data_IF_576971907850
#
_entry.id   IF_576971907850
#
_cell.length_a   1.000
_cell.length_b   1.000
_cell.length_c   1.000
_cell.angle_alpha   90.00
_cell.angle_beta   90.00
_cell.angle_gamma   90.00
#
_symmetry.space_group_name_H-M   'P 1'
#
loop_
_entity.id
_entity.type
_entity.pdbx_description
1 polymer ?
#
# COMPACT_ATOMS: atom_id res chain seq x y z
N UNK A 1 11.48 16.11 5.59
CA UNK A 1 10.96 15.47 6.48
C UNK A 1 12.19 14.38 6.77
N UNK A 2 12.22 14.51 8.33
CA UNK A 2 13.86 13.70 8.86
C UNK A 2 13.90 12.32 8.77
N UNK A 3 12.95 11.75 8.56
CA UNK A 3 12.85 10.08 8.17
C UNK A 3 13.71 10.03 7.23
N UNK A 4 12.73 10.89 6.13
CA UNK A 4 13.69 10.15 4.84
C UNK A 4 14.65 10.53 4.74
N UNK A 5 15.52 11.77 5.33
CA UNK A 5 16.93 11.64 5.20
C UNK A 5 17.77 11.18 5.87
N UNK A 6 17.32 10.17 7.14
CA UNK A 6 17.99 9.66 8.32
C UNK A 6 17.89 8.04 7.43
N UNK A 7 16.55 7.64 6.56
CA UNK A 7 16.68 6.23 5.59
C UNK A 7 17.78 6.45 4.56
N UNK A 8 17.75 7.73 3.94
CA UNK A 8 18.87 8.41 2.67
C UNK A 8 19.98 8.20 2.73
N UNK A 9 20.48 8.38 3.97
CA UNK A 9 21.85 8.33 4.55
C UNK A 9 22.14 6.73 4.95
N UNK A 10 21.15 6.12 5.46
CA UNK A 10 21.32 5.03 5.98
C UNK A 10 21.74 4.04 4.66
N UNK A 11 20.50 4.17 3.28
CA UNK A 11 21.31 3.64 2.52
C UNK A 11 21.44 4.22 1.42
N UNK A 12 22.52 5.37 1.69
CA UNK A 12 23.34 5.98 0.79
C UNK A 12 22.38 6.44 -0.21
N UNK A 13 21.26 6.78 -0.86
CA UNK A 13 20.48 7.08 -1.70
C UNK A 13 20.70 5.85 -3.11
N UNK A 14 20.95 4.64 -2.41
CA UNK A 14 21.04 3.46 -3.67
C UNK A 14 19.59 2.86 -3.76
N UNK A 15 19.80 2.43 -5.34
CA UNK A 15 18.44 2.03 -5.89
C UNK A 15 18.64 1.08 -7.08
N UNK A 16 18.23 0.04 -7.12
CA UNK A 16 17.51 -1.08 -6.02
C UNK A 16 18.56 -1.36 -5.14
N UNK A 17 18.24 -1.35 -3.77
CA UNK A 17 18.92 -2.16 -2.74
C UNK A 17 18.76 -4.00 -3.26
N UNK A 18 19.23 -4.77 -2.96
CA UNK A 18 19.13 -6.40 -2.78
C UNK A 18 19.34 -6.37 -1.38
N UNK A 19 18.66 -7.93 -0.84
CA UNK A 19 18.34 -8.37 -0.19
C UNK A 19 19.69 -8.50 0.97
N UNK A 20 20.94 -9.09 0.37
CA UNK A 20 22.06 -8.61 1.23
C UNK A 20 22.43 -7.30 1.52
N UNK A 21 22.00 -6.65 1.00
CA UNK A 21 22.48 -4.87 0.96
C UNK A 21 21.80 -4.54 2.43
N UNK A 22 20.44 -4.57 2.36
CA UNK A 22 20.00 -4.39 3.73
C UNK A 22 20.55 -5.65 4.85
N UNK A 23 20.48 -6.38 4.70
CA UNK A 23 21.41 -7.80 5.66
C UNK A 23 22.62 -6.84 6.29
N UNK A 24 23.43 -6.34 5.29
CA UNK A 24 24.56 -5.49 5.63
C UNK A 24 24.24 -4.37 6.33
N UNK A 25 23.23 -3.42 5.84
CA UNK A 25 23.08 -2.28 6.80
C UNK A 25 22.46 -2.82 8.37
N UNK A 26 21.70 -3.72 8.53
CA UNK A 26 20.86 -4.49 9.39
C UNK A 26 22.03 -5.01 10.61
N UNK A 27 23.43 -5.70 10.07
CA UNK A 27 24.69 -5.94 10.99
C UNK A 27 25.21 -4.44 11.50
N UNK A 28 25.53 -3.77 10.49
CA UNK A 28 26.77 -2.26 10.81
C UNK A 28 25.62 -1.78 11.84
N UNK A 29 24.17 -1.74 12.13
CA UNK A 29 23.70 -1.30 13.16
C UNK A 29 23.58 -2.29 13.73
N UNK A 30 24.06 -3.13 14.48
CA UNK A 30 24.39 -4.08 15.61
C UNK A 30 22.88 -4.95 15.62
N UNK A 31 22.85 -5.42 14.73
CA UNK A 31 21.16 -6.29 14.20
C UNK A 31 21.44 -7.54 14.12
N UNK A 32 21.42 -8.43 14.76
CA UNK A 32 21.55 -9.35 14.08
C UNK A 32 20.05 -10.26 13.31
N UNK A 33 20.25 -11.44 12.87
CA UNK A 33 19.11 -12.08 11.93
C UNK A 33 19.10 -13.66 12.33
N UNK A 34 18.16 -14.19 12.34
CA UNK A 34 18.15 -16.00 12.44
C UNK A 34 16.57 -15.94 12.16
N UNK A 35 17.01 -17.40 11.53
CA UNK A 35 15.85 -17.35 10.68
C UNK A 35 14.64 -18.59 11.61
N UNK A 36 13.97 -18.57 12.28
CA UNK A 36 12.64 -19.73 12.44
C UNK A 36 11.69 -20.27 12.02
N UNK A 37 11.18 -21.46 12.05
CA UNK A 37 9.90 -22.23 11.40
C UNK A 37 8.80 -21.81 12.74
N UNK A 38 7.55 -21.18 11.96
CA UNK A 38 5.90 -21.63 12.49
C UNK A 38 5.13 -21.30 11.28
N UNK A 39 4.46 -22.10 11.50
CA UNK A 39 3.59 -22.68 9.76
C UNK A 39 2.42 -21.56 10.07
N UNK A 40 1.34 -21.48 9.13
CA UNK A 40 0.88 -20.63 8.71
C UNK A 40 -0.67 -21.72 9.39
N UNK A 41 -1.63 -20.59 10.22
CA UNK A 41 -3.01 -21.11 11.05
C UNK A 41 -3.61 -20.18 10.42
N UNK A 42 -5.08 -20.95 10.59
CA UNK A 42 -6.30 -20.79 10.43
C UNK A 42 -7.12 -20.37 10.94
N UNK A 43 -7.55 -18.86 11.03
CA UNK A 43 -8.50 -18.33 11.73
C UNK A 43 -10.18 -18.10 10.77
N UNK A 44 -11.17 -18.83 11.50
CA UNK A 44 -12.60 -18.85 11.03
C UNK A 44 -12.74 -17.13 11.35
N UNK A 45 -12.74 -16.19 10.29
CA UNK A 45 -13.90 -14.98 9.99
C UNK A 45 -15.34 -15.08 10.37
N UNK A 46 -15.97 -14.02 10.51
CA UNK A 46 -17.49 -13.95 11.30
C UNK A 46 -18.28 -14.59 9.20
N UNK A 47 -17.75 -14.64 8.30
CA UNK A 47 -18.43 -14.77 6.84
C UNK A 47 -18.13 -16.30 6.88
N UNK A 48 -17.43 -16.84 7.69
CA UNK A 48 -17.14 -18.73 7.59
C UNK A 48 -16.05 -18.87 6.45
N UNK A 49 -15.36 -17.57 5.96
CA UNK A 49 -14.29 -17.53 4.88
C UNK A 49 -12.86 -17.78 5.56
N UNK A 50 -12.17 -19.10 5.74
CA UNK A 50 -10.92 -19.21 5.96
C UNK A 50 -9.98 -18.35 5.73
N UNK A 51 -9.63 -17.65 6.63
CA UNK A 51 -8.48 -16.57 6.55
C UNK A 51 -6.89 -17.70 7.07
N UNK A 52 -6.26 -17.31 6.08
CA UNK A 52 -4.93 -18.04 6.46
C UNK A 52 -3.84 -16.92 7.23
N UNK A 53 -2.98 -16.98 8.24
CA UNK A 53 -2.08 -16.46 9.05
C UNK A 53 -1.03 -16.13 9.11
N UNK A 54 0.25 -15.94 8.58
CA UNK A 54 1.05 -16.37 8.96
C UNK A 54 2.33 -15.30 9.77
N UNK A 55 2.38 -15.09 10.93
CA UNK A 55 3.70 -15.02 11.80
C UNK A 55 5.01 -14.74 11.36
N UNK A 56 5.51 -13.82 10.27
CA UNK A 56 6.49 -13.23 9.51
C UNK A 56 7.82 -12.76 10.38
N UNK A 57 7.72 -12.21 11.43
CA UNK A 57 9.18 -12.02 12.25
C UNK A 57 8.87 -11.26 13.45
N UNK A 58 9.85 -10.99 14.16
CA UNK A 58 9.42 -10.22 15.30
C UNK A 58 11.33 -10.01 15.58
N UNK A 59 11.34 -8.92 16.53
CA UNK A 59 12.23 -8.13 17.48
C UNK A 59 12.44 -8.85 18.74
N UNK A 60 13.82 -9.37 19.33
CA UNK A 60 13.80 -9.72 20.23
C UNK A 60 14.80 -8.90 20.90
N UNK A 61 14.82 -7.50 21.80
CA UNK A 61 15.44 -6.31 22.38
C UNK A 61 16.49 -7.15 23.17
N UNK A 62 16.63 -8.14 24.01
CA UNK A 62 17.59 -8.38 24.70
C UNK A 62 18.95 -8.66 23.88
N UNK A 63 18.60 -9.72 23.20
CA UNK A 63 19.59 -10.04 21.86
C UNK A 63 20.15 -9.52 20.69
N UNK A 64 19.09 -8.20 20.58
CA UNK A 64 19.04 -7.37 19.63
C UNK A 64 19.10 -7.90 18.19
N UNK A 65 17.98 -8.99 18.35
CA UNK A 65 17.90 -9.98 16.93
C UNK A 65 16.54 -9.94 16.13
N UNK A 66 16.95 -9.82 15.16
CA UNK A 66 15.60 -9.99 13.93
C UNK A 66 15.03 -11.48 13.48
N UNK A 67 13.86 -11.91 13.91
CA UNK A 67 13.67 -13.24 13.94
C UNK A 67 12.72 -13.79 12.76
N UNK A 68 13.41 -14.07 11.62
CA UNK A 68 12.22 -14.30 10.07
C UNK A 68 12.52 -15.44 10.00
N UNK A 69 10.82 -15.39 9.91
CA UNK A 69 10.27 -17.17 9.66
C UNK A 69 10.49 -17.59 8.25
N UNK A 70 10.86 -18.68 8.01
CA UNK A 70 11.61 -19.48 7.10
C UNK A 70 10.96 -19.40 5.75
N UNK A 71 9.57 -19.38 6.35
CA UNK A 71 8.40 -19.67 4.87
C UNK A 71 9.08 -18.73 3.82
N UNK A 72 8.91 -17.23 4.49
CA UNK A 72 9.02 -16.04 3.83
C UNK A 72 10.73 -15.79 3.10
N UNK A 73 11.39 -17.17 3.21
CA UNK A 73 12.71 -16.60 2.91
C UNK A 73 12.79 -16.87 0.97
N UNK A 74 11.98 -17.12 0.60
CA UNK A 74 11.84 -17.51 -0.85
C UNK A 74 11.70 -16.14 -1.54
N UNK A 75 10.97 -15.08 -0.58
CA UNK A 75 10.03 -14.00 -0.99
C UNK A 75 11.34 -12.60 -0.57
N UNK A 76 12.38 -12.56 -1.13
CA UNK A 76 13.24 -11.77 -1.13
C UNK A 76 12.66 -10.20 -0.18
N UNK A 77 11.82 -10.05 -1.94
CA UNK A 77 11.03 -8.72 -1.23
C UNK A 77 10.26 -8.05 0.03
N UNK A 78 9.59 -9.10 0.60
CA UNK A 78 9.35 -9.37 2.09
C UNK A 78 10.45 -9.42 3.40
N UNK A 79 11.35 -10.55 2.62
CA UNK A 79 12.40 -10.47 3.99
C UNK A 79 13.25 -9.16 3.43
N UNK A 80 13.09 -7.89 2.96
CA UNK A 80 14.00 -6.92 2.94
C UNK A 80 13.22 -5.85 3.61
N UNK A 81 11.82 -5.82 3.28
CA UNK A 81 10.43 -5.05 3.73
C UNK A 81 10.32 -5.46 5.07
N UNK A 82 11.00 -6.21 5.72
CA UNK A 82 10.52 -6.87 7.13
C UNK A 82 12.09 -6.23 7.87
N UNK A 83 13.11 -6.72 7.47
CA UNK A 83 14.37 -6.27 7.54
C UNK A 83 14.66 -4.59 7.90
N UNK A 84 14.38 -3.44 6.72
CA UNK A 84 13.92 -2.41 6.26
C UNK A 84 13.19 -1.59 7.89
N UNK A 85 11.93 -2.39 8.07
CA UNK A 85 11.27 -1.87 9.49
C UNK A 85 11.97 -2.30 10.67
N UNK A 86 12.96 -3.20 10.77
CA UNK A 86 13.18 -3.25 12.28
C UNK A 86 14.74 -2.62 12.51
N UNK A 87 15.53 -2.08 11.13
CA UNK A 87 16.27 -1.80 11.20
C UNK A 87 15.59 0.18 11.08
N UNK A 88 14.64 0.74 10.57
CA UNK A 88 14.21 2.03 11.19
C UNK A 88 13.57 1.91 12.31
N UNK A 89 13.48 0.91 13.28
CA UNK A 89 13.21 0.97 14.58
C UNK A 89 14.19 0.81 15.36
N UNK A 90 15.27 0.69 15.38
CA UNK A 90 17.10 0.69 15.83
C UNK A 90 17.54 1.99 15.56
N UNK A 91 17.02 2.68 14.24
CA UNK A 91 17.95 4.14 13.38
C UNK A 91 16.66 4.97 14.59
N UNK A 92 15.57 5.00 14.24
CA UNK A 92 14.71 6.13 14.99
C UNK A 92 14.79 6.28 16.58
N UNK A 93 14.57 4.46 16.88
CA UNK A 93 13.71 4.28 18.31
C UNK A 93 14.50 4.01 19.51
N UNK A 94 16.18 3.66 18.90
CA UNK A 94 17.38 3.25 19.62
C UNK A 94 16.71 1.42 19.72
N UNK A 95 16.10 1.18 19.56
CA UNK A 95 15.82 -0.41 19.47
C UNK A 95 15.02 -0.73 20.85
N UNK A 96 14.46 -0.17 21.52
CA UNK A 96 13.95 0.31 22.77
C UNK A 96 12.71 -1.04 23.09
N UNK A 97 12.26 -1.78 21.92
CA UNK A 97 11.81 -3.06 21.34
C UNK A 97 10.11 -2.65 21.79
N UNK A 98 9.75 -1.21 21.82
CA UNK A 98 8.36 -0.90 21.49
C UNK A 98 8.14 -1.08 19.63
N UNK A 99 7.74 -2.00 19.39
CA UNK A 99 7.41 -2.56 17.86
C UNK A 99 6.05 -3.30 18.03
N UNK A 100 5.13 -2.59 17.29
CA UNK A 100 3.67 -3.34 17.26
C UNK A 100 3.64 -4.87 16.29
N UNK A 101 3.21 -5.70 17.12
CA UNK A 101 3.06 -7.06 16.33
C UNK A 101 2.74 -6.79 14.44
N UNK A 102 2.01 -5.68 14.06
CA UNK A 102 1.25 -5.59 12.92
C UNK A 102 1.93 -5.00 11.77
N UNK A 103 3.81 -4.58 11.55
CA UNK A 103 4.50 -4.22 11.22
C UNK A 103 5.17 -5.63 10.51
N UNK A 104 5.48 -6.36 11.23
CA UNK A 104 6.04 -7.40 10.95
C UNK A 104 5.30 -8.59 10.49
N UNK A 105 3.67 -8.85 10.72
CA UNK A 105 2.70 -9.70 10.47
C UNK A 105 2.57 -9.98 11.87
N UNK A 106 2.98 -9.75 12.95
CA UNK A 106 2.37 -10.01 14.62
C UNK A 106 1.58 -12.11 14.47
N UNK A 107 0.86 -12.10 15.86
CA UNK A 107 0.12 -13.53 15.84
C UNK A 107 -0.64 -13.43 14.79
N UNK A 108 -1.92 -12.23 14.27
CA UNK A 108 -2.41 -12.13 13.45
C UNK A 108 -2.29 -12.42 11.83
N UNK A 109 -0.81 -11.74 11.57
CA UNK A 109 -0.21 -12.06 10.67
C UNK A 109 -0.94 -10.31 9.86
N UNK A 110 -0.59 -10.29 8.59
CA UNK A 110 -1.08 -9.16 7.76
C UNK A 110 -2.53 -9.35 6.94
N UNK A 111 -3.05 -10.52 7.90
CA UNK A 111 -4.38 -10.95 7.33
C UNK A 111 -5.44 -9.71 7.94
N UNK A 112 -6.27 -9.64 7.22
CA UNK A 112 -7.50 -9.04 7.95
C UNK A 112 -8.03 -9.12 9.46
N UNK A 113 -8.26 -9.07 10.37
CA UNK A 113 -8.77 -9.20 11.06
C UNK A 113 -9.79 -9.53 11.33
N UNK A 114 -10.80 -10.36 12.37
CA UNK A 114 -12.01 -10.65 12.11
C UNK A 114 -12.29 -9.18 12.57
N UNK A 115 -13.67 -8.83 12.55
CA UNK A 115 -14.10 -7.64 12.66
C UNK A 115 -14.69 -7.67 14.35
N UNK A 116 -13.76 -7.43 15.46
CA UNK A 116 -14.55 -7.70 16.52
C UNK A 116 -15.01 -6.12 16.67
N UNK A 117 -16.07 -6.06 16.92
CA UNK A 117 -17.41 -5.17 17.59
C UNK A 117 -17.28 -4.47 18.79
N UNK A 118 -15.95 -4.07 19.43
CA UNK A 118 -15.64 -3.35 20.63
C UNK A 118 -15.26 -2.30 20.30
N UNK A 119 -15.71 -1.51 20.78
CA UNK A 119 -15.38 0.21 20.62
C UNK A 119 -14.20 0.19 21.69
N UNK A 120 -13.36 -0.12 21.19
CA UNK A 120 -12.30 -0.49 22.99
C UNK A 120 -11.41 1.24 22.45
N UNK A 121 -11.53 1.60 23.88
CA UNK A 121 -10.89 3.11 23.71
C UNK A 121 -9.54 3.11 23.76
N UNK A 122 -8.99 4.02 22.69
CA UNK A 122 -7.75 4.13 22.03
C UNK A 122 -6.75 4.56 23.64
N UNK A 123 -6.07 3.26 23.49
CA UNK A 123 -5.03 3.90 24.66
C UNK A 123 -4.48 4.39 24.15
N UNK A 124 -2.95 5.48 25.45
CA UNK A 124 -1.94 5.88 24.48
C UNK A 124 -0.66 5.32 24.09
N UNK A 125 -0.69 3.39 24.48
CA UNK A 125 0.18 2.58 24.03
C UNK A 125 -0.06 2.38 22.21
N UNK A 126 -1.91 2.13 21.94
CA UNK A 126 -1.94 1.83 20.90
C UNK A 126 -1.73 3.04 20.13
N UNK A 127 -1.73 4.57 20.33
CA UNK A 127 -1.20 5.34 19.83
C UNK A 127 0.32 5.48 19.22
N UNK A 128 1.16 5.28 20.65
CA UNK A 128 2.60 5.38 20.31
C UNK A 128 2.82 3.89 19.59
N UNK A 129 2.12 2.75 19.46
CA UNK A 129 2.46 1.43 18.37
C UNK A 129 1.74 1.95 17.03
N UNK A 130 0.93 2.45 17.19
CA UNK A 130 0.57 3.11 15.80
C UNK A 130 1.33 3.72 14.82
N UNK A 131 2.09 5.13 15.60
CA UNK A 131 2.84 6.11 15.40
C UNK A 131 4.27 5.55 15.14
N UNK A 132 4.65 4.60 15.89
CA UNK A 132 5.65 4.03 15.63
C UNK A 132 5.69 3.27 14.26
N UNK A 133 4.81 2.37 14.07
CA UNK A 133 4.44 1.92 12.74
C UNK A 133 4.69 2.34 11.55
N UNK A 134 4.26 3.73 11.82
CA UNK A 134 4.26 4.83 10.90
C UNK A 134 5.21 5.01 10.41
N UNK A 135 6.28 5.20 11.45
CA UNK A 135 7.64 5.79 11.11
C UNK A 135 8.81 4.67 10.42
N UNK A 136 8.46 3.10 11.08
CA UNK A 136 9.20 2.36 10.72
C UNK A 136 8.46 2.15 9.29
N UNK A 137 7.42 2.05 8.74
CA UNK A 137 7.08 1.34 7.56
C UNK A 137 7.55 2.74 6.87
N UNK A 138 7.50 3.97 7.02
CA UNK A 138 7.92 5.46 6.00
C UNK A 138 9.46 5.04 5.87
N UNK A 139 9.80 5.14 6.69
CA UNK A 139 11.36 4.90 7.43
C UNK A 139 11.92 3.39 5.95
N UNK A 140 10.87 2.49 6.05
CA UNK A 140 11.33 1.08 5.11
C UNK A 140 11.24 1.78 3.40
N UNK A 141 10.16 2.54 3.70
CA UNK A 141 10.02 2.69 2.24
C UNK A 141 11.27 3.87 1.30
N UNK A 142 11.24 4.66 2.52
CA UNK A 142 12.43 5.61 1.87
C UNK A 142 13.78 4.92 1.54
N UNK A 143 13.78 4.07 2.77
CA UNK A 143 15.12 3.36 2.46
C UNK A 143 15.35 2.55 1.16
N UNK A 144 14.14 1.70 0.87
CA UNK A 144 14.45 0.55 -0.59
C UNK A 144 14.03 1.47 -1.38
N UNK A 145 13.14 2.48 -1.48
CA UNK A 145 12.87 3.59 -2.40
C UNK A 145 13.43 5.38 -2.36
N UNK A 146 14.49 5.53 -2.27
CA UNK A 146 15.01 6.98 -1.91
C UNK A 146 13.99 7.46 -2.94
N UNK A 147 13.80 9.03 -2.74
CA UNK A 147 13.13 9.67 -3.65
C UNK A 147 13.43 10.09 -4.91
N UNK A 148 14.90 10.83 -5.18
CA UNK A 148 15.08 10.38 -6.17
C UNK A 148 15.50 9.83 -7.08
N UNK A 149 16.23 8.85 -6.83
CA UNK A 149 16.51 7.19 -7.38
C UNK A 149 15.57 6.93 -8.32
N UNK A 150 14.54 6.31 -7.38
CA UNK A 150 13.24 6.00 -7.63
C UNK A 150 12.66 6.93 -8.76
N UNK A 151 12.44 8.07 -8.24
CA UNK A 151 11.43 8.54 -9.47
C UNK A 151 12.31 9.27 -10.83
N UNK A 152 13.40 8.78 -11.04
CA UNK A 152 14.14 8.86 -12.15
C UNK A 152 14.06 7.29 -12.96
N UNK A 153 13.78 5.93 -11.73
CA UNK A 153 13.52 4.53 -12.36
C UNK A 153 12.53 4.70 -12.83
N UNK A 154 11.32 5.07 -11.95
CA UNK A 154 10.07 4.97 -12.29
C UNK A 154 9.76 6.04 -13.70
N UNK A 155 10.33 7.04 -13.89
CA UNK A 155 10.08 7.50 -14.69
C UNK A 155 10.54 7.05 -16.50
N UNK A 156 12.01 6.15 -16.44
CA UNK A 156 12.50 6.17 -17.55
C UNK A 156 11.65 3.94 -17.74
N UNK A 157 11.04 3.84 -16.46
CA UNK A 157 9.88 2.93 -17.24
C UNK A 157 8.20 3.02 -16.76
N UNK A 158 8.12 4.74 -17.52
CA UNK A 158 6.81 4.90 -17.67
C UNK A 158 5.63 4.65 -16.71
N UNK A 159 6.38 4.90 -15.60
CA UNK A 159 5.61 4.35 -14.41
C UNK A 159 4.96 2.91 -14.53
N UNK A 160 5.62 2.30 -14.87
CA UNK A 160 5.13 0.38 -15.47
C UNK A 160 4.81 0.00 -13.50
N UNK A 161 3.71 -0.19 -13.48
CA UNK A 161 3.67 -0.96 -11.71
C UNK A 161 4.18 -2.27 -12.15
N UNK A 162 4.23 -2.92 -13.03
CA UNK A 162 5.18 -4.47 -12.75
C UNK A 162 6.52 -4.38 -13.11
N UNK A 163 7.24 -3.11 -13.30
CA UNK A 163 8.89 -2.80 -12.13
C UNK A 163 9.09 -3.11 -10.73
N UNK A 164 8.20 -3.13 -9.95
CA UNK A 164 8.17 -3.96 -8.66
C UNK A 164 9.19 -5.47 -8.90
N UNK A 165 8.70 -5.77 -9.79
CA UNK A 165 9.52 -7.03 -9.69
C UNK A 165 11.02 -7.08 -10.29
N UNK A 166 11.46 -5.73 -11.10
CA UNK A 166 12.79 -5.59 -11.40
C UNK A 166 13.50 -4.92 -10.35
N UNK A 167 12.56 -4.29 -9.31
CA UNK A 167 13.20 -3.66 -8.34
C UNK A 167 13.38 -4.50 -7.01
N UNK A 168 12.84 -5.62 -7.58
CA UNK A 168 12.66 -6.64 -5.93
C UNK A 168 12.02 -6.22 -4.96
N UNK A 169 11.04 -5.38 -5.09
CA UNK A 169 9.99 -4.94 -4.32
C UNK A 169 8.47 -5.72 -4.06
N UNK A 170 7.83 -5.36 -2.90
CA UNK A 170 6.52 -6.19 -3.15
C UNK A 170 6.03 -4.89 -4.22
N UNK A 171 4.60 -5.12 -4.58
CA UNK A 171 3.92 -3.91 -5.23
C UNK A 171 3.58 -2.58 -4.35
N UNK A 172 2.91 -3.41 -3.20
CA UNK A 172 2.77 -2.70 -2.60
C UNK A 172 3.13 -1.58 -1.94
N UNK A 173 4.61 -1.96 -1.75
CA UNK A 173 5.53 -1.14 -1.11
C UNK A 173 5.79 0.04 -2.63
N UNK A 174 6.42 -0.14 -3.76
CA UNK A 174 6.38 0.46 -5.22
C UNK A 174 4.94 1.39 -5.07
N UNK A 175 3.48 1.21 -5.10
CA UNK A 175 2.28 1.74 -4.91
C UNK A 175 3.09 2.75 -3.67
N UNK A 176 2.88 2.10 -2.53
CA UNK A 176 2.87 3.40 -1.36
C UNK A 176 3.71 4.83 -1.79
N UNK A 177 4.41 3.93 -2.02
CA UNK A 177 6.22 4.81 -2.18
C UNK A 177 5.35 5.87 -3.45
N UNK A 178 5.31 5.36 -4.50
CA UNK A 178 4.75 6.35 -5.43
C UNK A 178 3.33 7.45 -5.08
N UNK A 179 2.68 7.14 -3.98
CA UNK A 179 1.91 8.30 -3.23
C UNK A 179 2.40 8.89 -2.23
N UNK A 180 3.77 9.03 -1.36
CA UNK A 180 4.85 9.26 -0.60
C UNK A 180 5.19 10.68 -1.41
N UNK A 181 6.03 10.19 -2.46
CA UNK A 181 6.65 11.32 -3.40
C UNK A 181 5.76 12.00 -4.39
N UNK A 182 4.68 11.70 -4.97
CA UNK A 182 3.92 12.75 -5.21
C UNK A 182 4.10 13.81 -5.35
N UNK A 183 4.05 14.20 -6.15
CA UNK A 183 3.96 15.76 -6.60
C UNK A 183 2.30 16.45 -6.34
N UNK A 184 1.14 15.38 -6.57
CA UNK A 184 -0.09 15.81 -6.42
C UNK A 184 -0.50 15.35 -5.16
N UNK A 185 -1.73 16.41 -4.52
CA UNK A 185 -2.14 16.52 -3.59
C UNK A 185 -3.69 15.82 -3.11
N UNK A 186 -4.13 15.11 -4.09
CA UNK A 186 -5.21 14.36 -4.35
C UNK A 186 -4.84 12.75 -4.98
N UNK A 187 -4.50 12.20 -4.10
CA UNK A 187 -3.91 10.59 -4.38
C UNK A 187 -4.81 9.69 -3.27
N UNK A 188 -4.32 8.17 -3.89
CA UNK A 188 -4.80 7.02 -2.39
C UNK A 188 -4.16 6.31 -3.00
N UNK A 189 -3.88 5.20 -2.10
CA UNK A 189 -3.90 3.87 -1.90
C UNK A 189 -4.69 3.01 -0.78
N UNK A 190 -5.37 2.16 -2.02
CA UNK A 190 -6.07 1.14 -1.02
C UNK A 190 -5.56 0.10 -1.09
N UNK A 191 -5.49 -1.32 -0.22
CA UNK A 191 -5.73 -2.41 0.16
C UNK A 191 -6.63 -3.03 0.42
N UNK A 192 -7.70 -4.05 -0.62
CA UNK A 192 -8.75 -4.47 0.19
C UNK A 192 -8.94 -5.96 -0.40
N UNK A 193 -9.34 -6.96 0.60
CA UNK A 193 -9.73 -8.07 0.54
C UNK A 193 -11.22 -8.52 0.33
N UNK A 194 -11.27 -9.72 -0.15
CA UNK A 194 -12.87 -9.92 -0.81
C UNK A 194 -13.26 -10.06 0.70
N UNK A 195 -14.61 -9.79 0.58
CA UNK A 195 -15.64 -9.28 -0.32
C UNK A 195 -15.43 -7.80 -0.24
N UNK A 196 -15.37 -6.96 0.46
CA UNK A 196 -14.74 -5.59 0.55
C UNK A 196 -14.22 -5.07 1.36
N UNK A 197 -13.35 -5.40 2.26
CA UNK A 197 -12.78 -5.03 3.27
C UNK A 197 -11.40 -4.72 3.35
N UNK A 198 -11.67 -2.93 3.44
CA UNK A 198 -10.39 -2.10 3.15
C UNK A 198 -9.37 -2.73 4.33
N UNK A 199 -8.61 -2.71 4.30
CA UNK A 199 -7.70 -3.22 5.07
C UNK A 199 -6.08 -2.16 5.90
N UNK A 200 -6.17 -1.31 4.26
CA UNK A 200 -5.63 0.07 4.39
C UNK A 200 -6.20 1.28 3.36
N UNK A 201 -6.44 2.47 4.27
CA UNK A 201 -7.03 3.40 3.72
C UNK A 201 -5.55 4.60 3.52
N UNK A 202 -5.04 4.97 2.53
CA UNK A 202 -4.19 6.00 2.55
C UNK A 202 -4.67 6.57 1.31
N UNK A 203 -5.26 8.30 1.70
CA UNK A 203 -5.50 9.28 0.80
C UNK A 203 -4.67 10.76 1.20
N UNK A 204 -4.78 11.40 0.05
CA UNK A 204 -4.42 12.98 -0.05
C UNK A 204 -5.46 13.70 0.38
N UNK A 205 -5.11 14.97 0.84
CA UNK A 205 -6.02 16.06 1.31
C UNK A 205 -7.34 15.85 0.39
N UNK A 206 -8.64 16.03 0.66
CA UNK A 206 -10.46 16.12 -0.15
C UNK A 206 -10.38 15.26 -1.59
N UNK A 207 -9.98 13.82 -1.04
CA UNK A 207 -10.66 12.90 -1.89
C UNK A 207 -12.34 12.62 -1.48
N UNK A 208 -12.84 12.63 -2.46
CA UNK A 208 -14.32 12.52 -2.37
C UNK A 208 -14.42 10.75 -2.29
N UNK A 209 -14.54 9.96 -1.25
CA UNK A 209 -14.46 8.28 -1.03
C UNK A 209 -16.02 8.50 -0.83
N UNK A 210 -16.89 7.63 -1.52
CA UNK A 210 -18.31 7.88 -1.48
C UNK A 210 -18.53 6.67 -0.06
N UNK A 211 -17.81 6.13 0.69
CA UNK A 211 -17.87 5.28 2.15
C UNK A 211 -17.27 5.87 3.07
N UNK A 212 -16.61 6.81 2.70
CA UNK A 212 -16.13 7.42 3.94
C UNK A 212 -14.87 7.18 4.42
N UNK A 213 -15.11 6.58 6.05
CA UNK A 213 -13.74 5.98 6.56
C UNK A 213 -14.32 4.20 6.80
N UNK A 214 -15.17 4.32 6.06
CA UNK A 214 -15.71 2.44 6.71
C UNK A 214 -14.92 1.54 5.96
N UNK A 215 -14.33 0.68 6.62
CA UNK A 215 -13.43 -0.63 6.32
C UNK A 215 -14.06 -1.23 5.71
N UNK A 216 -15.42 -1.84 6.14
CA UNK A 216 -16.11 -2.86 5.00
C UNK A 216 -16.88 -1.60 4.45
N UNK A 217 -17.19 -2.69 3.04
CA UNK A 217 -17.87 -2.06 1.79
C UNK A 217 -18.96 -3.09 1.97
N UNK A 218 -20.02 -2.96 2.01
CA UNK A 218 -21.33 -4.08 2.09
C UNK A 218 -21.55 -4.15 0.45
N UNK A 219 -21.45 -2.54 -0.50
CA UNK A 219 -21.90 -3.01 -1.63
C UNK A 219 -20.98 -2.16 -2.36
N UNK A 220 -19.38 -3.12 -2.98
CA UNK A 220 -18.51 -2.34 -3.55
C UNK A 220 -19.11 -2.23 -4.77
N UNK A 221 -18.67 -0.34 -5.48
CA UNK A 221 -18.81 -0.24 -6.57
C UNK A 221 -18.03 -0.13 -7.47
N UNK A 222 -18.25 -0.77 -8.51
CA UNK A 222 -17.24 -1.33 -9.76
C UNK A 222 -17.02 0.03 -10.39
N UNK A 223 -17.08 0.92 -10.22
CA UNK A 223 -16.48 2.09 -10.83
C UNK A 223 -15.35 2.82 -9.94
N UNK A 224 -15.12 1.85 -8.79
CA UNK A 224 -13.76 2.21 -8.07
C UNK A 224 -13.03 0.72 -8.79
N UNK A 225 -11.55 1.04 -9.37
CA UNK A 225 -10.62 -0.02 -9.84
C UNK A 225 -10.27 -0.88 -8.85
N UNK A 226 -10.50 -0.37 -7.91
CA UNK A 226 -10.24 -1.41 -6.97
C UNK A 226 -11.41 -2.77 -6.73
N UNK A 227 -11.95 -2.09 -6.81
CA UNK A 227 -13.04 -3.15 -6.37
C UNK A 227 -13.85 -3.68 -7.84
N UNK A 228 -13.77 -3.57 -8.78
CA UNK A 228 -13.61 -4.11 -9.97
C UNK A 228 -13.00 -4.83 -9.91
N UNK A 229 -11.81 -4.81 -9.81
CA UNK A 229 -10.65 -5.90 -9.72
C UNK A 229 -10.83 -6.98 -8.90
N UNK A 230 -11.57 -6.89 -7.72
CA UNK A 230 -11.68 -7.17 -6.30
C UNK A 230 -13.03 -8.15 -6.71
N UNK A 231 -13.61 -7.94 -7.78
CA UNK A 231 -14.86 -8.57 -7.93
C UNK A 231 -14.57 -9.58 -9.12
N UNK A 232 -12.91 -9.32 -9.75
CA UNK A 232 -12.59 -10.59 -10.54
C UNK A 232 -10.94 -10.73 -10.70
N UNK A 233 -11.33 -11.66 -9.47
CA UNK A 233 -9.92 -12.04 -9.28
C UNK A 233 -8.90 -12.76 -10.01
N UNK A 234 -9.82 -13.06 -10.94
CA UNK A 234 -9.19 -14.28 -11.99
C UNK A 234 -8.05 -13.22 -13.25
N UNK A 235 -8.60 -11.58 -13.15
CA UNK A 235 -7.28 -10.92 -13.69
C UNK A 235 -6.03 -11.02 -12.99
N UNK A 236 -5.11 -11.53 -13.63
CA UNK A 236 -3.56 -11.27 -13.07
C UNK A 236 -2.80 -10.00 -13.39
N UNK A 237 -3.22 -9.25 -14.40
CA UNK A 237 -2.49 -8.03 -14.64
C UNK A 237 -2.86 -6.88 -14.52
N UNK A 238 -2.09 -5.96 -14.15
CA UNK A 238 -2.41 -4.49 -13.72
C UNK A 238 -3.79 -4.01 -14.42
N UNK A 239 -5.39 -3.51 -13.55
CA UNK A 239 -6.29 -2.89 -14.37
C UNK A 239 -6.00 -1.20 -14.06
N UNK A 240 -5.82 -0.64 -14.78
CA UNK A 240 -6.02 0.90 -15.27
C UNK A 240 -7.52 1.32 -15.25
N UNK A 241 -7.87 2.35 -14.86
CA UNK A 241 -8.99 2.70 -14.54
C UNK A 241 -9.31 4.34 -14.66
N UNK A 242 -10.07 4.81 -15.41
CA UNK A 242 -10.20 6.51 -15.77
C UNK A 242 -11.85 6.43 -14.47
N UNK A 243 -12.09 7.18 -13.63
CA UNK A 243 -13.18 7.30 -12.78
C UNK A 243 -13.31 8.82 -12.43
N UNK A 244 -14.56 9.48 -12.81
CA UNK A 244 -15.08 10.15 -13.11
C UNK A 244 -15.89 10.69 -11.28
N UNK A 245 -15.72 11.25 -10.63
CA UNK A 245 -16.02 11.54 -9.42
C UNK A 245 -16.95 13.25 -9.66
N UNK A 246 -18.09 13.49 -8.62
CA UNK A 246 -18.46 14.82 -8.52
C UNK A 246 -18.55 14.76 -6.86
N UNK A 247 -18.23 15.99 -6.37
CA UNK A 247 -18.24 16.82 -5.11
C UNK A 247 -19.04 17.77 -4.98
N UNK A 248 -20.10 18.01 -4.63
CA UNK A 248 -20.75 19.35 -4.34
C UNK A 248 -20.65 19.73 -6.30
N UNK A 249 -20.06 20.79 -6.13
CA UNK A 249 -20.07 21.70 -7.23
C UNK A 249 -18.56 21.00 -8.46
N UNK A 250 -17.70 20.22 -8.11
CA UNK A 250 -16.75 20.25 -8.32
C UNK A 250 -16.44 18.61 -9.39
N UNK A 251 -16.17 18.49 -10.50
CA UNK A 251 -15.96 17.16 -10.77
C UNK A 251 -14.13 16.92 -10.63
N UNK A 252 -13.49 15.61 -10.80
CA UNK A 252 -12.72 15.05 -10.64
C UNK A 252 -12.40 14.03 -11.28
N UNK A 253 -11.60 14.21 -12.51
CA UNK A 253 -11.00 12.71 -13.01
C UNK A 253 -10.06 12.29 -12.36
N UNK A 254 -9.91 11.14 -12.41
CA UNK A 254 -9.36 9.94 -11.46
C UNK A 254 -8.59 9.17 -12.75
N UNK A 255 -7.13 8.85 -12.38
CA UNK A 255 -6.63 7.58 -13.20
C UNK A 255 -6.08 6.39 -11.82
N UNK A 256 -6.54 5.62 -11.79
CA UNK A 256 -5.93 4.85 -10.89
C UNK A 256 -5.87 3.91 -11.16
N UNK A 257 -4.95 2.71 -11.02
CA UNK A 257 -4.19 1.42 -11.32
C UNK A 257 -4.49 0.57 -9.99
N UNK A 258 -4.90 -0.86 -9.91
CA UNK A 258 -5.18 -1.59 -9.49
C UNK A 258 -4.44 -3.10 -9.95
N UNK A 259 -3.95 -4.23 -8.70
CA UNK A 259 -3.18 -4.92 -9.13
C UNK A 259 -3.45 -6.44 -8.01
N UNK A 260 -4.22 -7.41 -8.39
CA UNK A 260 -4.59 -8.85 -7.58
C UNK A 260 -2.77 -8.75 -7.17
N UNK A 261 -3.14 -9.61 -6.27
CA UNK A 261 -1.36 -10.05 -5.39
C UNK A 261 -2.10 -10.96 -4.09
N UNK A 262 -1.17 -11.16 -3.48
CA UNK A 262 -1.02 -12.47 -2.12
C UNK A 262 -0.75 -11.94 -1.04
N UNK A 263 -0.99 -11.85 0.33
CA UNK A 263 -0.58 -11.49 1.11
C UNK A 263 0.72 -12.74 1.71
N UNK A 264 1.64 -12.31 2.84
CA UNK A 264 2.50 -13.27 2.79
C UNK A 264 1.65 -14.60 3.53
N UNK A 265 0.45 -14.92 3.75
CA UNK A 265 0.02 -16.13 3.99
C UNK A 265 -0.89 -16.92 3.03
N UNK A 266 -0.70 -15.94 1.69
CA UNK A 266 -1.33 -16.78 0.50
C UNK A 266 -2.93 -16.26 0.44
N UNK A 267 -3.46 -15.54 1.24
CA UNK A 267 -4.32 -14.86 1.25
C UNK A 267 -4.83 -14.03 -0.44
N UNK A 268 -5.16 -14.08 -1.27
CA UNK A 268 -5.07 -12.88 -2.46
C UNK A 268 -6.34 -11.93 -1.61
N UNK A 269 -5.81 -10.69 -2.85
CA UNK A 269 -6.36 -9.30 -2.10
C UNK A 269 -5.93 -8.46 -3.51
N UNK A 270 -6.76 -7.10 -3.25
CA UNK A 270 -6.23 -6.55 -4.39
C UNK A 270 -5.23 -4.63 -4.04
N UNK A 271 -4.49 -4.70 -4.60
CA UNK A 271 -4.24 -2.99 -4.10
C UNK A 271 -4.29 -2.13 -5.31
N UNK A 272 -4.81 -0.92 -5.01
CA UNK A 272 -4.65 0.32 -5.84
C UNK A 272 -4.20 1.54 -5.32
N UNK A 273 -4.07 2.25 -6.46
CA UNK A 273 -2.98 3.45 -6.22
C UNK A 273 -3.70 4.18 -7.35
N UNK A 274 -3.79 5.73 -7.14
CA UNK A 274 -4.65 6.27 -8.19
C UNK A 274 -4.35 7.90 -7.57
N UNK A 275 -4.46 8.97 -8.99
CA UNK A 275 -4.58 10.65 -8.43
C UNK A 275 -5.30 11.41 -9.00
N UNK A 276 -5.75 12.39 -8.93
CA UNK A 276 -6.32 13.46 -9.52
C UNK A 276 -6.03 14.13 -10.71
N UNK A 277 -6.37 13.72 -11.74
CA UNK A 277 -6.08 14.56 -13.11
C UNK A 277 -6.23 16.35 -12.71
N UNK A 278 -6.87 16.30 -12.26
CA UNK A 278 -7.42 17.72 -12.16
C UNK A 278 -6.25 19.10 -11.89
N UNK A 279 -5.26 18.48 -11.46
CA UNK A 279 -4.33 19.75 -11.33
C UNK A 279 -3.27 19.03 -12.50
N UNK A 280 -3.19 18.37 -13.55
CA UNK A 280 -2.59 18.11 -14.80
C UNK A 280 -3.53 19.16 -15.52
N UNK A 281 -4.94 19.35 -15.66
CA UNK A 281 -5.78 19.77 -16.60
C UNK A 281 -6.18 21.00 -16.44
N UNK A 282 -5.99 22.32 -17.20
CA UNK A 282 -6.54 23.54 -16.88
C UNK A 282 -7.38 23.74 -16.99
N UNK A 283 -8.42 23.82 -15.49
CA UNK A 283 -9.25 23.26 -14.78
C UNK A 283 -10.26 24.88 -14.90
N UNK A 284 -9.88 26.37 -15.97
CA UNK A 284 -10.44 27.27 -16.06
C UNK A 284 -10.98 27.45 -17.35
N UNK A 285 -10.20 26.73 -17.99
CA UNK A 285 -10.90 26.66 -19.22
C UNK A 285 -12.22 25.74 -19.84
N UNK A 286 -13.02 26.64 -20.47
CA UNK A 286 -14.08 26.37 -20.69
C UNK A 286 -15.07 25.29 -21.08
N UNK A 287 -13.94 25.17 -22.36
CA UNK A 287 -14.27 23.47 -23.24
C UNK A 287 -13.79 22.38 -22.49
N UNK A 288 -12.77 22.64 -21.41
CA UNK A 288 -12.62 21.35 -20.28
C UNK A 288 -13.45 21.22 -19.56
N UNK A 289 -14.19 22.27 -19.06
CA UNK A 289 -15.04 21.78 -18.09
C UNK A 289 -16.12 21.08 -18.72
N UNK A 290 -16.81 21.55 -20.14
CA UNK A 290 -18.01 21.46 -20.80
C UNK A 290 -17.46 19.76 -20.99
N UNK A 291 -16.19 19.40 -21.25
CA UNK A 291 -15.94 17.81 -21.79
C UNK A 291 -16.08 17.06 -20.40
N UNK A 292 -15.55 17.34 -19.30
CA UNK A 292 -15.93 16.70 -18.14
C UNK A 292 -17.28 17.01 -17.79
N UNK A 293 -17.92 18.02 -18.09
CA UNK A 293 -19.16 17.84 -17.60
C UNK A 293 -20.18 16.85 -18.32
N UNK A 294 -19.75 17.02 -19.63
CA UNK A 294 -20.17 15.62 -20.57
C UNK A 294 -20.25 14.30 -20.30
N UNK A 295 -18.94 14.39 -19.55
CA UNK A 295 -18.29 13.09 -19.84
C UNK A 295 -19.01 12.20 -18.42
N UNK A 296 -18.83 13.12 -17.09
CA UNK A 296 -19.92 12.89 -16.10
C UNK A 296 -20.90 12.37 -16.43
N UNK A 297 -21.84 13.43 -16.86
CA UNK A 297 -23.01 12.90 -17.49
C UNK A 297 -23.72 11.83 -18.00
N UNK A 298 -22.38 11.21 -19.22
CA UNK A 298 -22.57 10.16 -19.79
C UNK A 298 -22.17 8.71 -19.09
N UNK A 299 -21.35 9.01 -18.16
CA UNK A 299 -21.06 7.95 -17.37
C UNK A 299 -22.28 7.68 -16.09
N UNK A 300 -22.73 8.93 -15.64
CA UNK A 300 -24.01 9.10 -14.86
C UNK A 300 -25.25 8.22 -15.31
N UNK A 301 -25.73 8.36 -16.35
CA UNK A 301 -26.95 8.08 -16.92
C UNK A 301 -26.70 6.65 -17.81
N UNK A 302 -25.45 6.57 -18.04
CA UNK A 302 -25.18 4.74 -19.20
C UNK A 302 -24.83 3.83 -17.85
N UNK A 303 -24.53 3.94 -16.93
CA UNK A 303 -23.90 3.15 -16.13
C UNK A 303 -22.35 2.35 -16.29
N UNK A 304 -21.57 3.78 -16.78
CA UNK A 304 -20.32 3.69 -17.07
C UNK A 304 -19.77 2.81 -18.77
N UNK A 305 -18.99 3.09 -19.15
CA UNK A 305 -17.68 3.09 -19.88
C UNK A 305 -18.02 2.58 -21.75
N UNK A 306 -18.73 1.61 -21.97
CA UNK A 306 -19.03 1.49 -23.42
C UNK A 306 -19.11 2.61 -24.41
N UNK A 307 -19.98 2.92 -24.15
CA UNK A 307 -20.69 4.62 -25.25
C UNK A 307 -19.91 5.51 -24.78
N UNK A 308 -19.20 6.03 -24.11
CA UNK A 308 -17.61 7.07 -24.09
C UNK A 308 -16.74 6.28 -24.65
N UNK A 309 -16.62 4.92 -24.72
CA UNK A 309 -14.98 4.61 -25.86
C UNK A 309 -15.47 4.64 -27.43
N UNK A 310 -16.95 4.65 -27.87
CA UNK A 310 -17.37 5.09 -28.95
C UNK A 310 -17.55 6.24 -29.29
N UNK A 311 -17.86 7.32 -28.76
CA UNK A 311 -18.22 8.30 -28.88
C UNK A 311 -16.81 9.82 -29.20
N UNK A 312 -15.50 9.11 -28.67
CA UNK A 312 -14.09 9.35 -28.29
C UNK A 312 -13.33 8.93 -28.97
N UNK A 313 -13.56 7.55 -29.90
CA UNK A 313 -12.98 6.94 -30.65
C UNK A 313 -12.26 7.93 -31.78
N UNK A 314 -12.71 8.68 -32.42
CA UNK A 314 -12.31 10.12 -33.30
C UNK A 314 -10.78 10.81 -32.40
#
# INVERSE_FOLDING_TARGET
NYIEKEAEIIGKKRFPLTTEDVIYLCKKNNLNIKWFNKDTFHTKGESEQEIKSLFRSFYNKEDKTIYINSKIKKDSSRVKYDLSTYLAHKVLHGGDGVVSNHVSGGELGSSPKPFEKHSASLTQQDLLYAWRDFECSFFAGALLCPKMPFRKAMNRNQYDINSYKRFGLTPAVLMRRLTAISPYKKWHYFDAYPPGYLRTIYRGSSIPIPWGSSKIISNPCEQWGIFKHLNNLTIKRPLSQLSILKDNNNIYLYCSVSLKTNDAAGNPHVICTGISLNDAIDMQDHETKQILQEIYTYCYNAGGSKELQKKHKK
#
